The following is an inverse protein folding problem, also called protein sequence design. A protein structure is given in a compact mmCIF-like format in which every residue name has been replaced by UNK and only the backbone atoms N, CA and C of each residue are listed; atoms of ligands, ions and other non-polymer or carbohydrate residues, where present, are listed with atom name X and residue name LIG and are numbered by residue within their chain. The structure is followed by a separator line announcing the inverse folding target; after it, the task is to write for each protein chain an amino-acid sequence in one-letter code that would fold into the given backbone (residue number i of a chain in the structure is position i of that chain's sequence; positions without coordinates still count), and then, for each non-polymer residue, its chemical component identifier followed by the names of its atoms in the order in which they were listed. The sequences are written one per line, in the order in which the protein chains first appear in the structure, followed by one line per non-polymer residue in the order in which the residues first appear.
data_IF_119775857850
#
_entry.id   IF_119775857850
#
_cell.length_a   1.000
_cell.length_b   1.000
_cell.length_c   1.000
_cell.angle_alpha   90.00
_cell.angle_beta   90.00
_cell.angle_gamma   90.00
#
_symmetry.space_group_name_H-M   'P 1'
#
loop_
_entity.id
_entity.type
_entity.pdbx_description
1 polymer ?
#
# COMPACT_ATOMS: atom_id res chain seq x y z
N UNK A 1 -11.91 10.63 -17.00
CA UNK A 1 -12.64 9.65 -15.55
C UNK A 1 -11.28 9.24 -14.90
N UNK A 2 -11.04 10.60 -14.20
CA UNK A 2 -9.74 10.21 -12.73
C UNK A 2 -10.16 11.59 -11.92
N UNK A 3 -10.61 12.39 -12.78
CA UNK A 3 -11.06 13.53 -11.36
C UNK A 3 -11.90 13.24 -11.07
N UNK A 4 -13.00 13.30 -11.08
CA UNK A 4 -14.69 13.22 -10.67
C UNK A 4 -14.75 11.35 -10.13
N UNK A 5 -14.44 11.17 -9.22
CA UNK A 5 -14.39 10.29 -8.59
C UNK A 5 -15.82 9.42 -7.45
N UNK A 6 -16.49 8.93 -7.28
CA UNK A 6 -17.51 8.83 -6.15
C UNK A 6 -16.10 8.53 -4.79
N UNK A 7 -16.55 9.36 -3.25
CA UNK A 7 -16.02 9.60 -1.98
C UNK A 7 -15.16 8.00 -2.00
N UNK A 8 -16.44 7.24 -2.07
CA UNK A 8 -15.69 5.76 -1.46
C UNK A 8 -14.92 5.39 -2.57
N UNK A 9 -14.35 5.47 -4.01
CA UNK A 9 -13.50 4.80 -4.41
C UNK A 9 -12.43 5.64 -3.99
N UNK A 10 -12.16 6.77 -3.57
CA UNK A 10 -11.31 7.73 -3.43
C UNK A 10 -10.84 7.16 -2.23
N UNK A 11 -11.46 7.17 -0.59
CA UNK A 11 -11.00 5.95 0.04
C UNK A 11 -10.27 4.99 -0.05
N UNK A 12 -10.63 3.63 -1.08
CA UNK A 12 -10.10 3.24 -1.30
C UNK A 12 -8.94 2.69 -1.90
N UNK A 13 -8.65 4.23 -3.29
CA UNK A 13 -7.60 4.39 -3.34
C UNK A 13 -6.29 5.03 -2.23
N UNK A 14 -7.03 5.71 -1.67
CA UNK A 14 -5.92 6.77 -0.18
C UNK A 14 -5.34 5.47 0.56
N UNK A 15 -6.29 4.36 1.20
CA UNK A 15 -5.83 3.36 1.56
C UNK A 15 -5.02 2.53 1.05
N UNK A 16 -5.36 2.07 -0.12
CA UNK A 16 -4.33 1.07 -1.36
C UNK A 16 -2.61 1.69 -1.08
N UNK A 17 -2.88 3.25 -1.45
CA UNK A 17 -1.48 4.24 -1.29
C UNK A 17 -0.59 4.02 -0.16
N UNK A 18 -1.65 4.20 0.63
CA UNK A 18 -0.48 3.96 2.19
C UNK A 18 -0.38 3.06 2.55
N UNK A 19 -1.25 1.54 2.23
CA UNK A 19 -0.80 -0.05 2.66
C UNK A 19 0.37 -0.01 1.76
N UNK A 20 0.88 0.47 0.48
CA UNK A 20 2.41 0.00 -0.33
C UNK A 20 3.06 0.66 0.38
N UNK A 21 3.27 1.21 2.03
CA UNK A 21 5.44 1.77 2.13
C UNK A 21 5.51 0.37 2.49
N UNK A 22 6.76 0.50 2.85
CA UNK A 22 8.18 -0.62 3.20
C UNK A 22 7.62 -0.73 4.95
N UNK A 23 7.97 -1.66 5.40
CA UNK A 23 8.37 -2.15 6.78
C UNK A 23 8.85 -1.11 7.61
N UNK A 24 8.54 -0.64 8.54
CA UNK A 24 9.25 0.36 9.55
C UNK A 24 10.41 0.16 10.23
N UNK A 25 11.83 0.66 10.01
CA UNK A 25 13.14 0.18 10.69
C UNK A 25 13.17 -0.53 11.98
N UNK A 26 11.82 0.01 13.32
CA UNK A 26 12.14 -0.39 14.28
C UNK A 26 11.15 -1.31 14.45
N UNK A 27 10.24 -1.86 13.75
CA UNK A 27 9.67 -2.85 13.60
C UNK A 27 10.42 -3.89 13.23
N UNK A 28 11.61 -4.13 12.32
CA UNK A 28 12.63 -4.52 11.83
C UNK A 28 13.28 -5.12 13.12
N UNK A 29 13.87 -4.10 13.88
CA UNK A 29 14.80 -4.14 14.68
C UNK A 29 14.11 -4.87 16.08
N UNK A 30 12.85 -4.49 16.23
CA UNK A 30 11.64 -4.66 17.22
C UNK A 30 11.63 -6.15 17.25
N UNK A 31 11.45 -6.88 15.77
CA UNK A 31 11.43 -8.62 15.17
C UNK A 31 12.65 -8.88 15.37
N UNK A 32 13.38 -8.61 15.75
CA UNK A 32 14.56 -9.10 15.16
C UNK A 32 14.72 -9.42 13.72
N UNK A 33 14.27 -8.98 12.99
CA UNK A 33 13.95 -9.44 11.30
C UNK A 33 13.53 -10.43 11.39
N UNK A 34 12.41 -10.78 12.07
CA UNK A 34 11.16 -11.96 11.54
C UNK A 34 10.33 -10.87 10.59
N UNK A 35 10.04 -9.88 10.32
CA UNK A 35 9.50 -9.12 9.70
C UNK A 35 10.01 -8.34 8.94
N UNK A 36 10.53 -8.62 7.74
CA UNK A 36 11.36 -7.57 6.91
C UNK A 36 10.82 -7.19 5.57
N UNK A 37 10.01 -7.68 5.37
CA UNK A 37 9.30 -7.47 3.68
C UNK A 37 7.99 -7.80 3.82
N UNK A 38 7.06 -6.26 3.04
CA UNK A 38 6.10 -6.71 3.02
C UNK A 38 5.83 -6.76 1.35
N UNK A 39 4.63 -7.82 0.83
CA UNK A 39 4.02 -7.32 -0.44
C UNK A 39 4.06 -6.05 -0.94
N UNK A 40 4.32 -6.09 -2.09
CA UNK A 40 4.19 -4.51 -2.32
C UNK A 40 3.89 -4.28 -3.53
N UNK A 41 3.14 -3.64 -4.15
CA UNK A 41 2.10 -3.10 -5.38
C UNK A 41 3.38 -2.09 -6.11
N UNK A 42 3.00 -2.63 -7.53
CA UNK A 42 3.77 -1.23 -8.43
C UNK A 42 2.85 -1.78 -9.68
N UNK A 43 1.91 -0.17 -9.82
CA UNK A 43 0.93 0.32 -10.39
C UNK A 43 1.32 -0.23 -12.11
N UNK A 44 2.34 -0.58 -12.60
CA UNK A 44 2.94 -0.87 -13.76
C UNK A 44 2.47 -2.53 -14.23
N UNK A 45 2.95 -3.19 -13.13
CA UNK A 45 2.99 -4.60 -12.92
C UNK A 45 1.52 -5.29 -12.42
N UNK A 46 0.97 -4.32 -11.81
CA UNK A 46 -0.46 -5.13 -11.01
C UNK A 46 -1.08 -4.07 -10.84
N UNK A 47 -2.91 -3.96 -11.76
CA UNK A 47 -3.70 -3.23 -11.32
C UNK A 47 -4.55 -3.64 -10.66
N UNK A 48 -4.90 -2.70 -10.13
CA UNK A 48 -5.90 -2.74 -9.08
C UNK A 48 -7.44 -3.05 -9.42
N UNK A 49 -8.26 -3.92 -8.85
CA UNK A 49 -9.67 -4.15 -9.39
C UNK A 49 -10.31 -3.13 -7.89
N UNK A 50 -10.43 -1.79 -8.54
CA UNK A 50 -11.09 -1.15 -7.26
C UNK A 50 -12.35 0.30 -8.02
#
# INVERSE_FOLDING_TARGET
MAHNKPLGKKLRLAAALRSNEQVPLWVIAKTRRRVRRKLRRNWRRSRMQL
#
